data_IF_557455898465
#
_entry.id   IF_557455898465
#
_cell.length_a   1.000
_cell.length_b   1.000
_cell.length_c   1.000
_cell.angle_alpha   90.00
_cell.angle_beta   90.00
_cell.angle_gamma   90.00
#
_symmetry.space_group_name_H-M   'P 1'
#
loop_
_entity.id
_entity.type
_entity.pdbx_description
1 polymer ?
#
# COMPACT_ATOMS: atom_id res chain seq x y z
N UNK A 1 50.32 -19.68 -2.53
CA UNK A 1 49.49 -17.94 -2.47
C UNK A 1 48.67 -17.42 -3.33
N UNK A 2 48.34 -18.15 -4.63
CA UNK A 2 47.22 -17.59 -6.04
C UNK A 2 46.31 -18.66 -5.18
N UNK A 3 46.28 -19.59 -4.45
CA UNK A 3 44.95 -20.07 -4.05
C UNK A 3 44.14 -19.19 -2.95
N UNK A 4 44.64 -18.81 -2.02
CA UNK A 4 44.14 -17.84 -1.55
C UNK A 4 43.27 -16.82 -1.50
N UNK A 5 44.12 -16.38 -2.56
CA UNK A 5 43.31 -15.03 -3.55
C UNK A 5 41.48 -15.17 -4.04
N UNK A 6 41.63 -17.00 -4.60
CA UNK A 6 40.73 -17.25 -5.69
C UNK A 6 39.12 -17.52 -4.01
N UNK A 7 39.61 -18.08 -2.67
CA UNK A 7 38.97 -18.00 -1.66
C UNK A 7 37.98 -16.71 -1.39
N UNK A 8 39.27 -15.90 -0.97
CA UNK A 8 38.63 -14.32 -1.43
C UNK A 8 37.52 -14.07 -1.94
N UNK A 9 37.50 -13.77 -2.86
CA UNK A 9 37.13 -13.55 -4.66
C UNK A 9 35.13 -13.92 -4.35
N UNK A 10 35.83 -15.69 -3.91
CA UNK A 10 34.25 -15.90 -3.64
C UNK A 10 33.70 -15.47 -2.81
N UNK A 11 33.66 -15.36 -1.36
CA UNK A 11 33.52 -14.78 -0.35
C UNK A 11 32.31 -13.42 -0.28
N UNK A 12 32.90 -12.34 -1.98
CA UNK A 12 32.77 -11.52 -1.87
C UNK A 12 31.22 -11.11 -2.66
N UNK A 13 31.26 -12.67 -3.26
CA UNK A 13 29.51 -13.04 -4.43
C UNK A 13 28.38 -13.50 -3.68
N UNK A 14 28.38 -13.97 -2.66
CA UNK A 14 27.70 -14.30 -1.69
C UNK A 14 26.43 -13.31 -0.70
N UNK A 15 26.81 -12.12 -1.05
CA UNK A 15 26.37 -10.73 -0.14
C UNK A 15 25.07 -9.74 -1.18
N UNK A 16 24.85 -10.40 -2.33
CA UNK A 16 23.98 -9.89 -2.86
C UNK A 16 22.83 -10.32 -2.91
N UNK A 17 21.38 -9.44 -2.17
CA UNK A 17 20.08 -9.97 -2.33
C UNK A 17 19.50 -10.43 -0.82
N UNK A 18 19.76 -9.88 -0.19
CA UNK A 18 18.57 -10.05 1.05
C UNK A 18 17.11 -9.96 0.77
N UNK A 19 16.61 -10.86 0.29
CA UNK A 19 15.17 -10.48 -0.16
C UNK A 19 15.01 -11.90 1.59
N UNK A 20 14.00 -11.14 2.06
CA UNK A 20 13.58 -11.68 3.04
C UNK A 20 12.54 -12.65 2.94
N UNK A 21 12.77 -13.81 3.15
CA UNK A 21 11.89 -14.76 3.04
C UNK A 21 10.84 -14.72 4.72
N UNK A 22 9.81 -14.47 4.20
CA UNK A 22 9.22 -14.61 5.75
C UNK A 22 8.61 -16.11 6.31
N UNK A 23 8.68 -16.49 7.20
CA UNK A 23 8.29 -17.54 7.97
C UNK A 23 6.85 -18.08 7.77
N UNK A 24 6.27 -19.00 7.32
CA UNK A 24 4.74 -19.22 7.08
C UNK A 24 3.68 -18.52 8.22
N UNK A 25 4.28 -18.23 9.05
CA UNK A 25 3.36 -17.71 9.83
C UNK A 25 3.41 -16.20 9.55
N UNK A 26 4.52 -15.20 9.94
CA UNK A 26 4.95 -14.01 9.01
C UNK A 26 4.01 -13.46 7.69
N UNK A 27 4.13 -15.06 6.62
CA UNK A 27 3.45 -14.51 5.33
C UNK A 27 1.75 -15.00 5.93
N UNK A 28 1.39 -15.82 6.85
CA UNK A 28 0.25 -15.76 6.91
C UNK A 28 -0.65 -14.70 7.70
N UNK A 29 0.30 -13.72 8.56
CA UNK A 29 0.11 -12.83 9.01
C UNK A 29 -0.22 -11.13 8.09
N UNK A 30 0.65 -11.16 7.13
CA UNK A 30 0.28 -10.27 6.07
C UNK A 30 -0.90 -10.35 5.12
N UNK A 31 -0.72 -11.74 4.77
CA UNK A 31 -2.38 -12.11 3.49
C UNK A 31 -3.64 -11.87 4.66
N UNK A 32 -3.75 -12.33 6.30
CA UNK A 32 -4.37 -12.03 6.90
C UNK A 32 -5.08 -10.27 7.22
N UNK A 33 -3.44 -9.75 7.16
CA UNK A 33 -3.79 -8.08 6.96
C UNK A 33 -4.61 -7.32 6.47
N UNK A 34 -4.06 -7.75 4.55
CA UNK A 34 -4.46 -7.51 3.30
C UNK A 34 -5.80 -7.91 3.27
N UNK A 35 -6.18 -9.05 3.63
CA UNK A 35 -7.40 -9.38 3.81
C UNK A 35 -8.69 -8.35 4.57
N UNK A 36 -7.59 -8.35 5.71
CA UNK A 36 -8.96 -7.33 6.41
C UNK A 36 -9.02 -5.85 6.39
N UNK A 37 -7.85 -4.80 5.26
CA UNK A 37 -7.86 -3.92 4.78
C UNK A 37 -8.97 -4.05 3.83
N UNK A 38 -9.23 -5.29 3.13
CA UNK A 38 -9.69 -5.29 1.99
C UNK A 38 -11.21 -5.62 2.30
N UNK A 39 -11.77 -5.74 3.94
CA UNK A 39 -12.69 -5.97 4.57
C UNK A 39 -13.07 -4.58 4.50
N UNK A 40 -11.80 -4.12 5.56
CA UNK A 40 -12.40 -2.78 6.09
C UNK A 40 -13.26 -1.76 5.22
N UNK A 41 -12.87 -1.61 3.97
CA UNK A 41 -12.78 -0.85 2.33
C UNK A 41 -13.82 -1.26 2.22
N UNK A 42 -14.26 -2.53 2.05
CA UNK A 42 -15.69 -2.61 1.39
C UNK A 42 -17.09 -2.30 2.42
N UNK A 43 -16.29 -2.43 3.77
CA UNK A 43 -17.81 -2.23 4.72
C UNK A 43 -17.63 -1.38 5.35
N UNK A 44 -17.07 -0.10 5.03
CA UNK A 44 -16.79 1.55 4.95
C UNK A 44 -16.42 1.28 6.85
N UNK A 45 -15.36 0.43 7.61
CA UNK A 45 -15.10 0.93 9.00
C UNK A 45 -14.61 1.91 8.57
N UNK A 46 -14.21 3.04 8.51
CA UNK A 46 -13.26 3.59 9.05
C UNK A 46 -12.55 4.11 10.19
N UNK A 47 -12.92 3.84 11.21
CA UNK A 47 -12.68 3.71 12.44
C UNK A 47 -11.30 2.62 12.32
N UNK A 48 -11.80 0.81 11.86
CA UNK A 48 -10.91 0.31 11.56
C UNK A 48 -10.00 -0.04 10.65
N UNK A 49 -10.27 1.33 9.24
CA UNK A 49 -9.27 1.53 8.65
C UNK A 49 -8.43 2.63 9.51
N UNK A 50 -8.48 3.16 9.94
CA UNK A 50 -7.79 4.15 10.99
C UNK A 50 -6.63 3.40 11.93
N UNK A 51 -7.22 2.23 12.09
CA UNK A 51 -6.16 1.49 13.25
C UNK A 51 -5.23 0.69 12.34
N UNK A 52 -5.53 0.87 11.28
CA UNK A 52 -4.50 -0.14 10.08
C UNK A 52 -3.37 0.82 9.52
N UNK A 53 -3.76 2.64 9.76
CA UNK A 53 -2.63 3.47 8.95
C UNK A 53 -1.50 3.71 9.87
N UNK A 54 -0.39 3.49 9.13
CA UNK A 54 0.94 3.88 9.77
C UNK A 54 1.01 4.73 11.06
N UNK A 55 1.61 4.69 12.48
CA UNK A 55 1.66 6.04 13.29
C UNK A 55 2.33 6.97 12.65
N UNK A 56 3.62 6.91 11.42
CA UNK A 56 4.29 7.88 11.08
C UNK A 56 3.44 8.95 10.47
N UNK A 57 2.46 8.51 9.65
CA UNK A 57 1.08 9.31 9.10
C UNK A 57 0.28 9.74 9.66
N UNK A 58 -0.57 9.11 10.49
CA UNK A 58 -1.12 9.70 11.70
C UNK A 58 -0.33 11.15 12.63
N UNK A 59 0.48 10.51 13.21
CA UNK A 59 1.84 12.07 13.64
C UNK A 59 1.34 12.99 12.29
N UNK A 60 2.12 12.74 11.59
CA UNK A 60 2.95 13.85 10.43
C UNK A 60 2.04 14.53 10.03
N UNK A 61 0.76 14.06 9.37
CA UNK A 61 -0.09 14.63 8.29
C UNK A 61 -1.44 14.42 9.04
N UNK A 62 -1.97 13.82 9.78
CA UNK A 62 -3.18 14.27 10.39
C UNK A 62 -3.43 14.19 11.97
N UNK A 63 -2.35 14.77 12.59
CA UNK A 63 -1.87 14.81 13.93
C UNK A 63 -2.96 13.48 14.58
N UNK A 64 -3.76 13.11 14.70
CA UNK A 64 -4.67 12.09 15.11
C UNK A 64 -5.79 11.28 14.63
N UNK A 65 -5.82 9.97 15.22
CA UNK A 65 -6.56 8.77 14.47
C UNK A 65 -8.31 9.94 14.14
N UNK A 66 -8.76 10.11 15.09
CA UNK A 66 -9.98 11.20 14.67
C UNK A 66 -9.97 11.80 13.20
N UNK A 67 -8.94 12.76 13.47
CA UNK A 67 -8.68 13.40 12.19
C UNK A 67 -9.00 12.66 10.77
N UNK A 68 -7.93 11.65 10.94
CA UNK A 68 -8.15 10.39 9.30
C UNK A 68 -9.51 9.97 9.54
N UNK A 69 -10.12 9.66 10.70
CA UNK A 69 -11.55 8.94 10.79
C UNK A 69 -12.48 9.90 9.96
N UNK A 70 -12.55 11.07 10.67
CA UNK A 70 -13.05 12.48 10.18
C UNK A 70 -12.78 12.87 8.59
N UNK A 71 -11.49 12.75 7.93
CA UNK A 71 -10.79 12.84 6.17
C UNK A 71 -11.69 11.76 5.68
N UNK A 72 -11.32 10.94 5.80
CA UNK A 72 -12.35 9.33 5.51
C UNK A 72 -13.73 9.36 4.93
N UNK A 73 -14.49 9.96 6.51
CA UNK A 73 -15.84 9.92 6.21
C UNK A 73 -16.33 11.42 5.41
N UNK A 74 -15.31 12.26 5.34
CA UNK A 74 -15.58 13.67 4.22
C UNK A 74 -15.50 13.27 3.04
N UNK A 75 -14.20 12.33 2.51
CA UNK A 75 -14.33 11.59 1.37
C UNK A 75 -15.74 10.90 0.75
N UNK A 76 -15.74 9.90 1.96
CA UNK A 76 -17.38 9.12 1.29
C UNK A 76 -18.66 9.92 1.02
N UNK A 77 -19.10 11.22 2.09
CA UNK A 77 -19.84 12.08 1.86
C UNK A 77 -19.68 13.07 1.02
N UNK A 78 -18.59 12.89 0.11
CA UNK A 78 -18.47 13.33 -1.19
C UNK A 78 -18.64 12.48 -2.45
N UNK A 79 -18.75 11.56 -1.85
CA UNK A 79 -18.73 10.13 -3.30
C UNK A 79 -20.49 10.19 -3.20
N UNK A 80 -21.35 10.35 -2.22
CA UNK A 80 -22.58 10.19 -1.69
C UNK A 80 -23.37 11.33 -2.27
N UNK A 81 -23.28 12.88 -2.33
CA UNK A 81 -23.34 14.05 -2.20
C UNK A 81 -23.46 14.48 -3.71
N UNK A 82 -22.16 13.23 -4.63
CA UNK A 82 -21.84 13.38 -5.96
C UNK A 82 -22.52 12.40 -6.63
N UNK A 83 -24.02 11.79 -5.97
CA UNK A 83 -24.48 10.49 -6.50
C UNK A 83 -23.81 9.11 -7.17
N UNK A 84 -22.32 9.08 -6.65
CA UNK A 84 -22.03 8.27 -7.14
C UNK A 84 -22.73 6.67 -7.26
N UNK A 85 -23.08 6.44 -8.11
CA UNK A 85 -23.69 4.85 -7.87
C UNK A 85 -23.43 3.13 -7.49
N UNK A 86 -22.28 3.68 -8.11
CA UNK A 86 -20.99 2.28 -7.18
C UNK A 86 -19.95 2.49 -6.96
N UNK A 87 -19.45 2.40 -5.73
CA UNK A 87 -18.04 2.45 -5.23
C UNK A 87 -17.44 1.12 -5.22
N UNK A 88 -16.70 0.22 -5.86
CA UNK A 88 -15.74 -0.77 -5.49
C UNK A 88 -14.20 -0.63 -5.24
N UNK A 89 -13.80 -1.47 -4.48
CA UNK A 89 -12.39 -1.46 -4.37
C UNK A 89 -11.85 -2.76 -4.01
N UNK A 90 -10.92 -2.99 -4.70
CA UNK A 90 -9.81 -4.19 -4.91
C UNK A 90 -8.37 -4.47 -4.29
N UNK A 91 -8.00 -5.12 -3.94
CA UNK A 91 -6.91 -5.04 -3.35
C UNK A 91 -6.12 -6.71 -3.73
N UNK A 92 -4.96 -6.28 -4.31
CA UNK A 92 -4.28 -7.33 -4.91
C UNK A 92 -3.04 -8.27 -3.84
N UNK A 93 -2.47 -9.31 -4.49
CA UNK A 93 -1.45 -9.59 -3.79
C UNK A 93 -0.15 -8.58 -3.10
N UNK A 94 0.48 -8.71 -2.44
CA UNK A 94 1.92 -8.62 -1.93
C UNK A 94 2.61 -8.38 -3.22
N UNK A 95 3.98 -7.86 -2.91
CA UNK A 95 5.19 -7.85 -3.17
C UNK A 95 5.98 -8.66 -2.97
N UNK A 96 7.30 -8.62 -3.53
CA UNK A 96 8.17 -9.27 -2.49
C UNK A 96 8.75 -8.21 -1.40
N UNK A 97 8.83 -8.95 0.10
CA UNK A 97 9.16 -8.10 1.18
C UNK A 97 10.17 -7.76 1.64
N UNK A 98 11.04 -7.25 1.44
CA UNK A 98 12.11 -6.42 1.50
C UNK A 98 12.83 -5.71 3.42
N UNK A 99 13.67 -5.78 3.78
CA UNK A 99 13.68 -5.06 5.22
C UNK A 99 14.67 -3.66 4.88
N UNK A 100 13.81 -2.72 5.27
CA UNK A 100 14.84 -1.13 4.99
C UNK A 100 14.27 -1.09 6.58
N UNK A 101 16.17 -0.59 7.12
CA UNK A 101 16.13 -0.25 8.07
C UNK A 101 15.29 -1.37 9.10
N UNK A 102 14.77 -0.86 10.32
CA UNK A 102 13.82 -1.78 11.03
C UNK A 102 13.08 -2.01 10.78
N UNK A 103 12.02 -2.00 9.41
CA UNK A 103 10.88 -2.11 9.18
C UNK A 103 11.21 -3.24 7.94
N UNK A 104 10.09 -4.39 8.23
CA UNK A 104 9.67 -5.06 7.14
C UNK A 104 8.76 -4.09 6.20
N UNK A 105 8.97 -4.23 4.78
CA UNK A 105 8.08 -3.60 3.79
C UNK A 105 7.60 -4.73 2.79
N UNK A 106 6.51 -4.09 2.32
CA UNK A 106 6.09 -4.66 0.68
C UNK A 106 4.72 -3.56 0.08
N UNK A 107 4.37 -4.01 -0.63
CA UNK A 107 3.56 -3.23 -1.48
C UNK A 107 2.58 -3.82 -1.96
N UNK A 108 1.04 -3.34 -1.96
CA UNK A 108 -0.15 -4.04 -2.97
C UNK A 108 -0.20 -2.93 -4.01
N UNK A 109 -1.29 -3.29 -4.80
CA UNK A 109 -1.64 -2.60 -5.88
C UNK A 109 -3.27 -2.71 -5.02
N UNK A 110 -4.03 -1.43 -5.05
CA UNK A 110 -5.23 -1.23 -4.69
C UNK A 110 -6.05 -0.70 -6.34
N UNK A 111 -7.21 -1.04 -6.50
CA UNK A 111 -8.13 -0.64 -7.14
C UNK A 111 -9.02 -0.20 -7.01
N UNK A 112 -9.89 1.14 -7.06
CA UNK A 112 -11.14 1.57 -6.91
C UNK A 112 -11.81 2.27 -8.24
N UNK A 113 -12.63 1.38 -8.24
CA UNK A 113 -14.12 2.15 -9.45
C UNK A 113 -14.97 2.92 -9.01
N UNK A 114 -15.18 3.94 -9.50
CA UNK A 114 -15.79 4.96 -9.35
C UNK A 114 -16.95 4.91 -10.59
N UNK A 115 -18.14 4.70 -10.01
CA UNK A 115 -19.37 4.79 -11.66
C UNK A 115 -20.19 5.74 -10.93
N UNK A 116 -20.97 6.53 -11.78
CA UNK A 116 -21.86 7.84 -11.61
C UNK A 116 -22.58 7.76 -13.06
N UNK A 117 -23.91 7.12 -13.17
CA UNK A 117 -24.42 7.55 -14.61
C UNK A 117 -23.69 6.96 -15.60
N UNK A 118 -23.57 7.65 -16.87
CA UNK A 118 -22.58 7.45 -17.76
C UNK A 118 -20.66 7.71 -17.59
N UNK A 119 -20.69 7.74 -16.60
CA UNK A 119 -19.41 8.27 -16.10
C UNK A 119 -18.53 6.84 -15.26
N UNK A 120 -17.38 6.47 -15.55
CA UNK A 120 -16.63 5.58 -14.74
C UNK A 120 -15.41 6.04 -14.54
N UNK A 121 -14.81 5.76 -13.17
CA UNK A 121 -13.41 6.18 -13.23
C UNK A 121 -13.08 5.17 -12.13
N UNK A 122 -11.53 4.58 -12.68
CA UNK A 122 -10.84 3.62 -12.21
C UNK A 122 -9.55 4.18 -11.81
N UNK A 123 -9.07 3.89 -10.81
CA UNK A 123 -8.00 4.33 -10.17
C UNK A 123 -7.55 3.50 -9.82
N UNK A 124 -5.97 3.12 -10.09
CA UNK A 124 -5.24 2.25 -9.63
C UNK A 124 -3.82 2.78 -8.80
N UNK A 125 -3.77 2.34 -7.83
CA UNK A 125 -2.40 2.79 -7.10
C UNK A 125 -1.95 1.88 -6.26
N UNK A 126 -0.60 2.10 -5.16
CA UNK A 126 -0.21 1.25 -4.45
C UNK A 126 -0.15 1.66 -2.97
N UNK A 127 -0.27 0.73 -2.32
CA UNK A 127 -0.57 0.83 -0.63
C UNK A 127 1.10 0.38 -0.25
N UNK A 128 1.53 1.17 0.77
CA UNK A 128 3.02 0.30 1.34
C UNK A 128 2.10 -0.21 2.69
N UNK A 129 2.62 -1.46 2.91
CA UNK A 129 2.94 -2.06 3.89
C UNK A 129 3.79 -2.40 4.76
N UNK A 130 3.94 -1.79 5.93
CA UNK A 130 5.04 -2.07 6.88
C UNK A 130 4.79 -2.65 8.33
N UNK A 131 5.86 -3.20 8.81
CA UNK A 131 5.87 -4.10 9.83
C UNK A 131 7.29 -3.60 10.98
N UNK A 132 7.36 -3.02 11.92
CA UNK A 132 8.21 -3.00 13.04
C UNK A 132 8.67 -3.73 14.01
N UNK A 133 7.61 -4.90 14.22
CA UNK A 133 7.61 -6.39 15.00
C UNK A 133 7.73 -7.40 14.22
N UNK A 134 8.55 -7.19 13.01
CA UNK A 134 8.95 -8.70 12.36
C UNK A 134 8.23 -9.22 11.75
N UNK A 135 6.78 -8.50 11.50
CA UNK A 135 6.16 -9.07 10.46
C UNK A 135 4.51 -9.71 11.39
N UNK A 136 4.55 -9.30 12.74
CA UNK A 136 3.08 -9.65 13.46
C UNK A 136 2.34 -8.66 13.17
N UNK A 137 3.08 -7.22 13.28
CA UNK A 137 1.79 -6.63 12.78
C UNK A 137 2.18 -6.27 11.56
N UNK A 138 1.21 -5.40 10.90
CA UNK A 138 1.22 -5.12 9.44
C UNK A 138 0.13 -3.70 9.41
N UNK A 139 0.88 -2.28 8.97
CA UNK A 139 -0.01 -1.11 8.87
C UNK A 139 0.33 -0.84 7.21
N UNK A 140 -0.81 -0.22 6.71
CA UNK A 140 -0.95 0.43 5.68
C UNK A 140 -0.53 1.98 5.92
N UNK A 141 -0.27 2.84 4.54
CA UNK A 141 0.18 3.90 3.94
C UNK A 141 -0.42 4.06 2.55
N UNK A 142 -0.79 5.11 2.00
CA UNK A 142 -1.10 5.89 0.72
C UNK A 142 0.50 5.82 -0.18
N UNK A 143 1.08 5.94 -1.17
CA UNK A 143 2.03 6.10 -1.29
C UNK A 143 2.44 6.96 -2.36
N UNK A 144 1.50 7.88 -2.07
CA UNK A 144 0.88 9.47 -3.30
C UNK A 144 1.42 10.51 -2.54
N UNK A 145 2.55 11.92 -3.34
CA UNK A 145 2.55 12.88 -3.08
C UNK A 145 3.61 12.76 -2.02
N UNK A 146 3.21 13.53 -1.07
CA UNK A 146 3.64 13.95 0.11
C UNK A 146 3.96 12.44 1.12
N UNK A 147 3.18 11.58 0.96
CA UNK A 147 2.69 10.65 1.50
C UNK A 147 4.36 9.35 1.18
N UNK A 148 4.55 9.91 0.20
CA UNK A 148 5.74 9.29 -0.12
C UNK A 148 7.55 9.37 0.43
N UNK A 149 7.21 10.60 0.77
CA UNK A 149 8.55 11.48 1.23
C UNK A 149 8.37 11.45 2.73
N UNK A 150 7.07 10.89 3.58
CA UNK A 150 7.74 10.54 4.88
C UNK A 150 7.81 9.23 4.89
N UNK A 151 7.74 8.59 3.92
CA UNK A 151 7.58 7.24 4.27
C UNK A 151 9.12 6.62 3.72
N UNK A 152 9.99 6.06 4.53
CA UNK A 152 11.67 5.60 4.69
C UNK A 152 11.26 4.36 3.49
N UNK A 153 10.78 4.32 2.47
CA UNK A 153 10.68 3.58 1.39
C UNK A 153 11.79 2.97 1.02
N UNK A 154 11.90 1.51 0.65
CA UNK A 154 13.15 0.84 0.26
C UNK A 154 12.82 0.85 -1.15
N UNK A 155 14.55 1.69 -1.83
CA UNK A 155 14.59 2.06 -3.42
C UNK A 155 14.18 1.25 -4.16
N UNK A 156 14.56 -0.36 -3.71
CA UNK A 156 14.05 -1.71 -4.83
C UNK A 156 12.71 -1.59 -4.78
N UNK A 157 11.69 -1.29 -3.77
CA UNK A 157 10.52 -1.86 -3.73
C UNK A 157 9.89 -1.21 -4.78
N UNK A 158 9.35 -1.17 -5.63
CA UNK A 158 8.30 -0.98 -6.74
C UNK A 158 7.14 -1.07 -6.71
N UNK A 159 6.91 0.51 -6.43
CA UNK A 159 5.59 1.86 -6.35
C UNK A 159 5.36 2.11 -7.63
N UNK A 160 4.82 1.52 -8.83
CA UNK A 160 4.57 2.57 -9.72
C UNK A 160 3.56 3.64 -9.21
N UNK A 161 3.47 4.79 -9.95
CA UNK A 161 2.41 6.54 -10.06
C UNK A 161 1.12 5.52 -9.66
N UNK A 162 0.51 6.51 -9.23
CA UNK A 162 -1.37 6.65 -9.12
C UNK A 162 -1.48 6.73 -10.69
N UNK A 163 -2.05 5.70 -11.09
CA UNK A 163 -3.10 5.45 -12.95
C UNK A 163 -4.45 5.92 -12.65
N UNK A 164 -4.85 6.85 -13.18
CA UNK A 164 -6.16 7.07 -12.99
C UNK A 164 -6.70 7.26 -14.96
N UNK A 165 -7.79 6.03 -14.99
CA UNK A 165 -8.20 6.03 -16.40
C UNK A 165 -9.95 6.47 -16.29
N UNK A 166 -10.20 7.32 -17.16
CA UNK A 166 -11.74 8.14 -16.86
C UNK A 166 -12.29 7.57 -18.04
N UNK A 167 -13.89 7.14 -18.01
CA UNK A 167 -14.62 6.37 -19.06
C UNK A 167 -16.10 7.46 -19.14
N UNK A 168 -16.38 7.93 -20.53
CA UNK A 168 -17.48 8.63 -20.09
C UNK A 168 -18.54 8.45 -21.31
N UNK A 169 -19.81 7.75 -21.02
CA UNK A 169 -20.76 7.14 -22.82
C UNK A 169 -19.72 5.32 -22.57
N UNK A 170 -18.96 5.27 -21.39
CA UNK A 170 -18.14 3.60 -21.84
C UNK A 170 -16.90 4.14 -22.68
N UNK A 171 -16.88 5.36 -23.16
CA UNK A 171 -15.65 5.65 -23.72
C UNK A 171 -14.45 5.95 -23.30
N UNK A 172 -12.86 5.38 -23.42
CA UNK A 172 -11.82 6.21 -22.85
C UNK A 172 -11.61 7.41 -23.03
N UNK A 173 -11.51 8.46 -21.97
CA UNK A 173 -11.53 9.82 -22.38
C UNK A 173 -9.56 9.75 -21.46
N UNK A 174 -8.78 10.24 -22.40
CA UNK A 174 -7.56 10.27 -22.02
C UNK A 174 -7.23 11.21 -20.86
N UNK A 175 -6.75 11.19 -19.84
CA UNK A 175 -6.12 11.93 -18.67
C UNK A 175 -4.80 12.53 -19.62
N UNK A 176 -4.67 13.75 -19.52
CA UNK A 176 -3.34 13.95 -19.85
C UNK A 176 -2.56 14.41 -18.07
#
# INVERSE_FOLDING_TARGET
MKNFYLFIILLFFTSINAQVKLNENQEKALNLQIQNIKNLFATRDYTGLTNNISPKIIKYVYNSKDSVSKALRICYDELKQNQVTNHDTSIGIHSTVFKTKDELQCSVQMTTILKKDTFKAVSEYYLLLASTDNGKNWCFSLTDGFFRDLLDIDPKLIIPNRKLTVYKNGIMIDNE
#
